data_IF_220002412748
#
_entry.id   IF_220002412748
#
_cell.length_a   1.000
_cell.length_b   1.000
_cell.length_c   1.000
_cell.angle_alpha   90.00
_cell.angle_beta   90.00
_cell.angle_gamma   90.00
#
_symmetry.space_group_name_H-M   'P 1'
#
loop_
_entity.id
_entity.type
_entity.pdbx_description
1 polymer ?
#
# COMPACT_ATOMS: atom_id res chain seq x y z
N UNK A 1 4.32 3.80 18.29
CA UNK A 1 3.01 3.63 18.32
C UNK A 1 1.98 2.84 17.24
N UNK A 2 0.95 1.96 17.76
CA UNK A 2 0.89 1.17 16.86
C UNK A 2 0.25 1.96 15.34
N UNK A 3 -0.14 1.38 14.12
CA UNK A 3 -0.68 1.48 13.09
C UNK A 3 -1.97 0.72 12.48
N UNK A 4 -3.02 1.10 12.12
CA UNK A 4 -3.78 0.07 10.80
C UNK A 4 -3.44 0.77 9.91
N UNK A 5 -3.04 -0.06 8.91
CA UNK A 5 -3.12 0.11 7.50
C UNK A 5 -4.45 -0.46 6.64
N UNK A 6 -5.19 0.56 5.50
CA UNK A 6 -6.12 -0.40 5.20
C UNK A 6 -6.61 -0.09 4.23
N UNK A 7 -6.37 -0.77 2.76
CA UNK A 7 -6.97 -0.28 1.41
C UNK A 7 -7.88 -1.34 0.67
N UNK A 8 -8.34 -1.08 -0.29
CA UNK A 8 -9.13 -1.53 -1.07
C UNK A 8 -8.22 -2.72 -2.05
N UNK A 9 -8.96 -3.42 -2.83
CA UNK A 9 -8.71 -4.39 -3.90
C UNK A 9 -9.51 -4.58 -4.55
N UNK A 10 -9.92 -4.94 -6.13
CA UNK A 10 -10.77 -5.62 -6.66
C UNK A 10 -9.68 -6.04 -7.67
N UNK A 11 -10.00 -7.39 -7.88
CA UNK A 11 -9.73 -7.93 -9.79
C UNK A 11 -8.29 -7.37 -9.84
N UNK A 12 -6.85 -6.97 -8.74
CA UNK A 12 -5.82 -6.39 -9.32
C UNK A 12 -4.99 -6.81 -8.61
N UNK A 13 -4.42 -8.43 -9.06
CA UNK A 13 -3.31 -9.05 -8.26
C UNK A 13 -2.26 -8.38 -8.55
N UNK A 14 -1.86 -7.70 -9.35
CA UNK A 14 -0.17 -7.36 -9.79
C UNK A 14 -0.24 -6.45 -9.41
N UNK A 15 -1.56 -5.26 -9.18
CA UNK A 15 -0.77 -4.37 -8.28
C UNK A 15 -1.07 -4.14 -6.98
N UNK A 16 -1.99 -5.00 -6.82
CA UNK A 16 -1.79 -5.19 -4.98
C UNK A 16 -0.26 -6.40 -4.34
N UNK A 17 -0.01 -6.50 -5.19
CA UNK A 17 1.50 -7.59 -5.26
C UNK A 17 2.29 -6.48 -4.64
N UNK A 18 2.70 -5.26 -5.73
CA UNK A 18 3.44 -4.30 -5.58
C UNK A 18 3.19 -3.20 -4.56
N UNK A 19 2.13 -3.29 -3.92
CA UNK A 19 1.42 -2.55 -2.86
C UNK A 19 1.94 -3.24 -1.54
N UNK A 20 1.73 -4.22 -1.53
CA UNK A 20 2.09 -5.16 -0.54
C UNK A 20 3.95 -4.93 -0.50
N UNK A 21 4.58 -5.24 -1.17
CA UNK A 21 6.08 -5.40 -2.08
C UNK A 21 6.43 -3.62 -0.51
N UNK A 22 5.66 -2.54 -1.16
CA UNK A 22 6.07 -1.26 -0.54
C UNK A 22 5.86 -1.23 1.04
N UNK A 23 4.49 -1.93 1.42
CA UNK A 23 4.44 -2.40 3.40
C UNK A 23 5.49 -2.78 3.40
N UNK A 24 6.00 -4.19 3.07
CA UNK A 24 6.67 -5.07 3.59
C UNK A 24 8.08 -4.10 3.80
N UNK A 25 8.63 -3.17 2.71
CA UNK A 25 9.52 -2.65 3.15
C UNK A 25 9.74 -1.57 3.74
N UNK A 26 8.68 -1.14 5.05
CA UNK A 26 8.83 -0.10 5.91
C UNK A 26 9.84 0.00 7.15
N UNK A 27 10.53 1.27 7.35
CA UNK A 27 10.96 1.05 8.13
C UNK A 27 10.07 1.15 9.84
N UNK A 28 8.60 1.77 9.67
CA UNK A 28 8.36 1.50 11.06
C UNK A 28 7.33 -0.03 10.88
N UNK A 29 7.60 -0.53 12.12
CA UNK A 29 7.64 -2.37 12.12
C UNK A 29 6.22 -2.73 12.94
N UNK A 30 5.87 -1.44 14.14
CA UNK A 30 4.60 -1.83 15.06
C UNK A 30 2.94 -1.35 13.91
N UNK A 31 2.64 -2.00 12.98
CA UNK A 31 1.39 -1.96 12.55
C UNK A 31 0.82 -3.28 11.55
N UNK A 32 -0.41 -3.11 11.36
CA UNK A 32 -1.23 -4.55 10.73
C UNK A 32 -1.32 -3.93 9.61
N UNK A 33 -1.77 -4.72 8.43
CA UNK A 33 -2.46 -4.68 7.39
C UNK A 33 -3.84 -5.36 7.40
N UNK A 34 -4.97 -4.33 6.69
CA UNK A 34 -6.11 -4.91 6.68
C UNK A 34 -6.51 -4.54 5.04
N UNK A 35 -6.57 -5.34 4.27
CA UNK A 35 -6.77 -5.91 2.80
C UNK A 35 -8.58 -5.64 2.83
N UNK A 36 -9.28 -4.66 2.23
CA UNK A 36 -10.44 -4.80 1.92
C UNK A 36 -11.00 -5.02 0.76
N UNK A 37 -10.99 -6.30 0.53
CA UNK A 37 -11.17 -6.98 -0.76
C UNK A 37 -13.04 -6.94 -1.38
N UNK A 38 -13.05 -6.15 -2.57
CA UNK A 38 -14.36 -5.89 -2.65
C UNK A 38 -14.69 -6.80 -4.11
N UNK A 39 -15.29 -8.31 -3.72
CA UNK A 39 -15.06 -9.45 -4.31
C UNK A 39 -14.38 -10.22 -5.58
N UNK A 40 -13.04 -10.02 -5.10
CA UNK A 40 -11.77 -10.67 -6.01
C UNK A 40 -11.78 -12.23 -6.54
N UNK A 41 -11.43 -12.91 -7.16
CA UNK A 41 -11.04 -13.77 -7.17
C UNK A 41 -10.08 -14.50 -6.83
N UNK A 42 -9.82 -16.44 -7.01
CA UNK A 42 -8.74 -16.62 -6.01
C UNK A 42 -7.22 -15.85 -6.35
N UNK A 43 -7.22 -15.76 -7.47
CA UNK A 43 -5.55 -15.06 -7.93
C UNK A 43 -5.46 -13.97 -7.35
N UNK A 44 -5.92 -13.17 -6.73
CA UNK A 44 -6.39 -11.91 -5.47
C UNK A 44 -5.99 -12.28 -4.23
N UNK A 45 -6.45 -13.31 -3.77
CA UNK A 45 -6.73 -14.22 -2.51
C UNK A 45 -4.72 -15.04 -2.38
N UNK A 46 -4.63 -15.75 -4.02
CA UNK A 46 -3.45 -16.39 -3.24
C UNK A 46 -2.04 -15.37 -3.34
N UNK A 47 -2.34 -14.20 -3.82
CA UNK A 47 -1.06 -13.23 -3.54
C UNK A 47 -1.12 -12.74 -2.10
N UNK A 48 -1.92 -12.63 -1.37
CA UNK A 48 -2.24 -12.46 0.13
C UNK A 48 -1.67 -13.32 0.87
N UNK A 49 -2.00 -14.85 0.46
CA UNK A 49 -1.74 -15.81 1.52
C UNK A 49 0.09 -16.12 1.36
N UNK A 50 0.47 -15.94 -0.23
CA UNK A 50 2.01 -15.70 -0.33
C UNK A 50 2.74 -14.94 0.21
N UNK A 51 2.27 -13.63 0.53
CA UNK A 51 2.88 -12.52 1.21
C UNK A 51 2.75 -12.75 3.02
N UNK A 52 1.60 -13.50 3.19
CA UNK A 52 1.31 -13.27 4.49
C UNK A 52 2.10 -13.58 5.39
N UNK A 53 2.98 -14.97 5.17
CA UNK A 53 4.53 -15.38 6.01
C UNK A 53 5.31 -14.30 6.37
N UNK A 54 5.78 -13.83 5.33
CA UNK A 54 6.59 -12.63 5.07
C UNK A 54 6.41 -11.45 6.24
N UNK A 55 4.93 -10.86 6.20
CA UNK A 55 4.47 -10.55 6.88
C UNK A 55 5.09 -10.69 8.71
N UNK A 56 4.67 -12.03 8.47
CA UNK A 56 4.30 -12.50 10.16
C UNK A 56 5.87 -12.62 10.42
N UNK A 57 6.56 -12.89 9.78
CA UNK A 57 8.00 -13.09 9.87
C UNK A 57 8.63 -11.64 10.51
N UNK A 58 8.08 -10.77 10.21
CA UNK A 58 8.13 -9.14 10.66
C UNK A 58 7.26 -8.68 11.80
N UNK A 59 6.60 -9.73 12.52
CA UNK A 59 5.58 -9.36 13.29
C UNK A 59 4.51 -8.43 12.77
N UNK A 60 4.02 -8.49 11.28
CA UNK A 60 3.26 -7.83 11.00
C UNK A 60 2.00 -9.05 10.49
N UNK A 61 0.55 -8.47 10.79
CA UNK A 61 -0.26 -8.91 10.66
C UNK A 61 -1.05 -8.65 9.70
N UNK A 62 -1.26 -9.27 8.93
CA UNK A 62 -2.04 -9.43 7.38
C UNK A 62 -3.95 -10.18 7.79
N UNK A 63 -4.57 -9.27 7.75
CA UNK A 63 -6.02 -9.83 7.44
C UNK A 63 -6.58 -9.35 6.20
N UNK A 64 -7.37 -10.48 5.58
CA UNK A 64 -8.05 -10.59 4.27
C UNK A 64 -9.34 -10.21 4.67
N UNK A 65 -10.26 -9.12 4.45
CA UNK A 65 -12.12 -9.10 4.66
C UNK A 65 -12.16 -9.38 2.89
N UNK A 66 -12.94 -10.02 2.55
CA UNK A 66 -13.62 -10.39 1.64
C UNK A 66 -15.38 -9.99 1.90
N UNK A 67 -15.72 -9.58 0.43
CA UNK A 67 -17.34 -9.83 0.23
C UNK A 67 -18.02 -10.20 -1.40
N UNK A 68 -18.82 -10.97 -1.52
CA UNK A 68 -18.81 -11.15 -2.72
C UNK A 68 -19.36 -9.84 -3.65
N UNK A 69 -18.64 -9.96 -4.80
CA UNK A 69 -19.17 -9.69 -5.75
C UNK A 69 -20.30 -9.55 -6.32
N UNK A 70 -20.84 -8.12 -5.88
CA UNK A 70 -22.24 -7.37 -6.11
C UNK A 70 -22.11 -6.01 -6.75
N UNK A 71 -21.31 -6.07 -7.20
CA UNK A 71 -20.59 -4.15 -8.12
C UNK A 71 -19.92 -3.78 -7.31
N UNK A 72 -19.90 -2.46 -7.57
CA UNK A 72 -18.91 -1.41 -6.62
C UNK A 72 -19.48 -0.86 -5.33
N UNK A 73 -18.42 -1.63 -4.43
CA UNK A 73 -19.15 -1.85 -2.81
C UNK A 73 -17.74 -1.52 -1.84
N UNK A 74 -16.92 -0.98 -2.49
CA UNK A 74 -15.76 -0.53 -2.21
C UNK A 74 -15.70 0.12 -0.34
N UNK A 75 -16.93 0.99 -0.62
CA UNK A 75 -17.01 1.28 0.54
C UNK A 75 -17.57 1.02 1.98
N UNK A 76 -18.26 -0.15 1.29
CA UNK A 76 -18.81 -0.84 2.41
C UNK A 76 -18.20 -2.05 3.23
N UNK A 77 -16.72 -2.13 2.55
CA UNK A 77 -15.69 -3.24 2.62
C UNK A 77 -15.04 -2.59 3.22
N UNK A 78 -14.27 -1.08 3.31
CA UNK A 78 -13.79 -0.45 3.60
C UNK A 78 -14.22 0.47 5.13
N UNK A 79 -15.60 0.44 5.18
CA UNK A 79 -16.51 0.55 6.41
C UNK A 79 -15.84 -0.52 7.89
N UNK A 80 -16.43 -2.00 6.85
CA UNK A 80 -15.88 -2.95 7.60
C UNK A 80 -14.31 -3.37 8.12
N UNK A 81 -13.68 -2.80 7.28
CA UNK A 81 -12.03 -2.46 7.83
C UNK A 81 -11.76 -2.05 8.63
N UNK A 82 -12.63 -0.45 8.81
CA UNK A 82 -12.25 0.68 10.10
C UNK A 82 -12.94 -0.39 10.93
N UNK A 83 -14.14 -1.04 11.18
CA UNK A 83 -14.21 -1.90 12.51
C UNK A 83 -13.53 -2.97 12.62
N UNK A 84 -13.12 -3.24 11.63
CA UNK A 84 -11.89 -4.78 12.32
C UNK A 84 -10.30 -4.50 12.93
N UNK A 85 -10.06 -3.28 12.53
CA UNK A 85 -8.90 -2.45 12.90
C UNK A 85 -8.54 -2.68 14.44
N UNK A 86 -7.21 -2.80 14.52
CA UNK A 86 -7.03 -2.79 16.21
C UNK A 86 -6.35 -1.52 16.63
N UNK A 87 -5.60 -1.17 15.69
CA UNK A 87 -5.21 0.24 16.00
C UNK A 87 -5.99 1.79 16.14
N UNK A 88 -5.90 2.65 17.09
CA UNK A 88 -6.68 3.97 16.89
C UNK A 88 -6.30 4.95 15.92
N UNK A 89 -4.83 4.43 15.24
CA UNK A 89 -4.48 5.65 13.99
C UNK A 89 -4.42 4.42 13.07
N UNK A 90 -5.23 5.02 11.74
CA UNK A 90 -5.99 4.07 10.60
C UNK A 90 -4.98 5.11 9.42
N UNK A 91 -4.60 4.76 8.61
CA UNK A 91 -3.75 5.01 7.36
C UNK A 91 -4.55 4.14 5.94
N UNK A 92 -5.06 5.19 5.16
CA UNK A 92 -5.12 4.65 4.20
C UNK A 92 -4.99 5.23 3.20
N UNK A 93 -4.83 4.06 2.27
CA UNK A 93 -4.09 3.86 0.78
C UNK A 93 -4.84 3.12 -0.07
N UNK A 94 -4.70 3.15 -1.22
CA UNK A 94 -4.87 2.15 -2.08
C UNK A 94 -4.33 1.27 -2.62
N UNK A 95 -4.73 0.20 -3.19
CA UNK A 95 -4.58 -1.28 -3.53
C UNK A 95 -3.59 -1.47 -4.69
N UNK A 96 -3.26 -0.29 -5.45
CA UNK A 96 -2.20 -0.38 -6.36
C UNK A 96 -1.40 0.98 -6.21
N UNK A 97 -1.22 1.48 -4.55
CA UNK A 97 -0.18 2.35 -4.21
C UNK A 97 1.15 1.65 -3.64
N UNK A 98 2.84 2.39 -4.45
CA UNK A 98 3.34 1.68 -3.38
C UNK A 98 3.82 2.67 -2.82
N UNK A 99 4.06 2.47 -1.36
CA UNK A 99 4.45 3.64 -0.41
C UNK A 99 6.33 3.07 -0.20
N UNK A 100 7.08 4.89 0.05
CA UNK A 100 7.96 4.58 0.19
C UNK A 100 8.19 3.85 1.82
N UNK A 101 9.64 3.47 1.82
CA UNK A 101 10.09 2.63 3.03
C UNK A 101 9.38 3.76 4.63
N UNK A 102 9.47 5.14 4.40
CA UNK A 102 9.47 6.02 5.49
C UNK A 102 7.68 6.49 5.78
N UNK A 103 7.04 5.91 4.99
CA UNK A 103 5.51 6.29 5.05
C UNK A 103 4.99 6.36 6.26
N UNK A 104 5.08 4.97 6.71
CA UNK A 104 4.74 4.77 7.77
C UNK A 104 5.48 5.61 9.11
N UNK A 105 6.57 5.68 9.00
CA UNK A 105 7.27 6.23 10.09
C UNK A 105 7.17 7.32 10.37
N UNK A 106 6.46 7.99 9.16
CA UNK A 106 6.18 9.93 9.11
C UNK A 106 4.99 9.76 9.10
N UNK A 107 3.78 9.29 9.14
CA UNK A 107 2.73 8.99 10.20
C UNK A 107 2.83 8.83 11.46
N UNK A 108 3.44 8.00 12.01
CA UNK A 108 3.63 7.53 13.48
C UNK A 108 4.48 8.77 14.01
N UNK A 109 5.86 9.03 13.38
CA UNK A 109 6.17 10.99 14.12
C UNK A 109 5.08 12.13 14.50
N UNK A 110 4.27 11.88 13.06
CA UNK A 110 3.43 13.04 13.07
C UNK A 110 1.79 12.98 13.27
N UNK A 111 2.09 11.81 13.94
CA UNK A 111 0.12 11.81 14.80
C UNK A 111 0.17 12.71 15.50
N UNK A 112 -1.31 13.48 15.52
CA UNK A 112 -1.52 14.26 16.70
C UNK A 112 -3.04 14.24 17.00
N UNK A 113 -3.68 14.52 18.00
CA UNK A 113 -4.87 14.25 18.31
C UNK A 113 -5.80 14.92 17.79
N UNK A 114 -6.73 14.86 16.85
CA UNK A 114 -7.61 16.15 16.50
C UNK A 114 -7.20 16.51 15.05
N UNK A 115 -5.95 15.77 14.78
CA UNK A 115 -5.52 16.29 13.15
C UNK A 115 -5.80 14.96 12.01
N UNK A 116 -5.41 15.05 11.12
CA UNK A 116 -4.88 14.18 10.07
C UNK A 116 -3.62 14.63 9.29
N UNK A 117 -3.40 13.35 9.12
CA UNK A 117 -2.40 14.35 7.61
C UNK A 117 -3.05 13.56 6.13
N UNK A 118 -2.58 14.34 5.53
CA UNK A 118 -3.12 14.32 3.77
C UNK A 118 -2.15 13.59 3.28
N UNK A 119 -1.47 12.57 2.32
CA UNK A 119 -0.53 12.39 1.53
C UNK A 119 -0.48 12.87 0.33
N UNK A 120 0.18 13.13 -0.69
CA UNK A 120 -0.22 13.04 -1.93
C UNK A 120 0.47 11.55 -2.73
N UNK A 121 -0.31 11.25 -3.83
CA UNK A 121 0.93 10.38 -4.66
C UNK A 121 1.26 11.02 -5.77
N UNK A 122 1.68 10.29 -6.53
CA UNK A 122 2.88 10.32 -7.91
C UNK A 122 1.84 9.61 -8.84
N UNK A 123 1.70 10.00 -9.96
CA UNK A 123 0.82 8.86 -10.56
C UNK A 123 1.98 8.22 -12.09
N UNK A 124 2.45 7.10 -11.79
CA UNK A 124 3.15 6.65 -12.97
C UNK A 124 2.74 6.56 -14.40
N UNK A 125 3.22 6.53 -15.41
CA UNK A 125 2.80 5.60 -16.53
C UNK A 125 2.37 4.01 -16.80
N UNK A 126 1.99 3.62 -17.09
CA UNK A 126 1.88 2.20 -17.49
C UNK A 126 3.13 1.77 -17.60
N UNK A 127 4.14 1.82 -18.21
CA UNK A 127 5.34 1.59 -18.48
C UNK A 127 6.21 1.39 -17.18
N UNK A 128 6.25 2.50 -16.64
CA UNK A 128 6.94 2.75 -15.41
C UNK A 128 6.14 1.92 -14.42
N UNK A 129 5.29 1.43 -14.19
CA UNK A 129 4.02 0.71 -13.12
C UNK A 129 4.78 -0.37 -13.60
N UNK A 130 4.69 -0.89 -14.67
CA UNK A 130 4.93 -2.53 -14.84
C UNK A 130 6.20 -2.85 -15.05
N UNK A 131 7.22 -1.83 -14.92
CA UNK A 131 8.64 -2.10 -14.69
C UNK A 131 8.91 -2.37 -13.24
N UNK A 132 8.14 -1.74 -12.64
CA UNK A 132 8.11 -1.95 -10.90
C UNK A 132 8.44 -3.23 -10.58
N UNK A 133 9.67 -3.96 -10.27
CA UNK A 133 9.70 -5.43 -9.47
C UNK A 133 10.07 -5.25 -8.12
N UNK A 134 10.14 -6.24 -7.16
CA UNK A 134 10.18 -6.38 -5.93
C UNK A 134 11.63 -5.28 -5.21
N UNK A 135 12.55 -6.07 -6.38
CA UNK A 135 14.19 -5.37 -6.17
C UNK A 135 13.94 -3.55 -6.06
N UNK A 136 13.48 -3.14 -6.89
CA UNK A 136 12.92 -1.65 -7.02
C UNK A 136 12.49 -0.74 -5.86
N UNK A 137 11.29 -1.81 -5.60
CA UNK A 137 10.84 -1.08 -4.69
C UNK A 137 11.57 -1.40 -2.99
N UNK A 138 12.29 -2.57 -2.96
CA UNK A 138 13.56 -2.92 -1.73
C UNK A 138 14.35 -1.67 -1.73
N UNK A 139 15.13 -1.16 -2.95
CA UNK A 139 16.14 -0.62 -2.90
C UNK A 139 15.72 1.23 -2.95
N UNK A 140 14.31 0.82 -2.69
CA UNK A 140 13.69 2.26 -3.58
C UNK A 140 14.08 2.80 -4.96
N UNK A 141 14.51 2.18 -5.65
CA UNK A 141 15.23 3.02 -7.11
C UNK A 141 13.45 3.56 -7.78
N UNK A 142 12.46 2.52 -7.73
CA UNK A 142 11.49 2.91 -7.90
C UNK A 142 10.91 4.52 -7.51
N UNK A 143 11.12 4.67 -6.62
CA UNK A 143 11.35 6.49 -6.50
C UNK A 143 12.00 7.66 -6.88
N UNK A 144 13.32 6.97 -7.25
CA UNK A 144 14.55 7.84 -8.38
C UNK A 144 13.61 8.30 -9.73
N UNK A 145 13.78 9.85 -9.90
CA UNK A 145 13.59 10.56 -10.64
C UNK A 145 14.25 9.64 -11.97
N UNK A 146 15.39 9.36 -11.90
CA UNK A 146 16.17 8.64 -12.96
C UNK A 146 16.06 7.49 -13.33
N UNK A 147 15.49 6.68 -12.43
CA UNK A 147 14.61 5.19 -13.04
C UNK A 147 13.38 5.67 -13.56
N UNK A 148 12.84 6.69 -13.00
CA UNK A 148 11.40 6.43 -13.22
C UNK A 148 11.72 7.22 -14.87
N UNK A 149 12.00 7.65 -15.56
CA UNK A 149 12.76 8.74 -16.44
C UNK A 149 13.06 7.57 -17.68
N UNK A 150 13.73 6.64 -17.41
CA UNK A 150 14.29 5.78 -18.05
C UNK A 150 13.27 4.05 -18.31
N UNK A 151 12.28 4.13 -17.23
CA UNK A 151 11.32 3.43 -17.45
C UNK A 151 9.83 4.31 -18.18
N UNK A 152 9.94 5.21 -18.57
CA UNK A 152 8.48 5.86 -19.24
C UNK A 152 7.87 6.88 -19.01
N UNK A 153 8.57 7.36 -17.92
CA UNK A 153 8.01 8.49 -17.18
C UNK A 153 8.94 10.04 -18.11
N UNK A 154 8.00 10.67 -18.34
CA UNK A 154 8.47 12.25 -19.32
C UNK A 154 9.76 12.64 -18.37
N UNK A 155 9.57 14.00 -18.64
CA UNK A 155 10.68 14.97 -18.42
C UNK A 155 10.28 16.04 -17.31
N UNK A 156 8.69 15.27 -16.80
CA UNK A 156 7.86 16.26 -16.04
C UNK A 156 7.97 15.38 -14.72
N UNK A 157 8.57 14.53 -14.35
CA UNK A 157 9.41 14.06 -12.94
C UNK A 157 9.93 14.82 -12.37
N UNK A 158 9.60 15.64 -11.41
CA UNK A 158 10.28 16.69 -10.50
C UNK A 158 10.48 16.21 -9.09
N UNK A 159 11.49 16.60 -8.66
CA UNK A 159 12.41 15.68 -7.05
C UNK A 159 11.40 16.19 -6.35
N UNK A 160 11.16 17.06 -5.93
CA UNK A 160 9.97 18.40 -5.12
C UNK A 160 8.97 17.03 -4.56
N UNK A 161 8.21 16.21 -5.71
CA UNK A 161 7.20 15.44 -5.38
C UNK A 161 7.29 14.12 -4.85
N UNK A 162 8.60 13.79 -5.29
CA UNK A 162 9.34 12.14 -4.65
C UNK A 162 9.90 12.10 -3.14
N UNK A 163 10.00 13.56 -2.94
CA UNK A 163 10.90 13.57 -1.87
C UNK A 163 10.80 14.08 -0.25
N UNK A 164 9.44 14.59 -0.72
CA UNK A 164 9.00 14.81 0.83
C UNK A 164 8.37 13.85 1.75
#
# INVERSE_FOLDING_TARGET
>A
MRLSVLFSTYESPRWLEKTLWGLHEQTHDDFEIVVADDGSGETTAAVIERLRDEFAARGVTVRHLWQPDEGFRKCRILNRAIVEATSKYLVFTDGDCVCRADFLAVHAARAERGHYLSGSYYKLSMAASRAIAREHVRTQACFDPRWLRANGMGEGVRRSKLVR
#
